data_IF_408538462666
#
_entry.id   IF_408538462666
#
_cell.length_a   1.000
_cell.length_b   1.000
_cell.length_c   1.000
_cell.angle_alpha   90.00
_cell.angle_beta   90.00
_cell.angle_gamma   90.00
#
_symmetry.space_group_name_H-M   'P 1'
#
loop_
_entity.id
_entity.type
_entity.pdbx_description
1 polymer ?
#
# COMPACT_ATOMS: atom_id res chain seq x y z
N UNK A 1 -1.27 -17.07 -0.08
CA UNK A 1 -1.10 -15.99 0.79
C UNK A 1 -0.06 -16.69 1.70
N UNK A 2 0.52 -15.16 2.12
CA UNK A 2 1.94 -15.50 3.12
C UNK A 2 0.82 -14.95 4.57
N UNK A 3 1.27 -15.31 5.51
CA UNK A 3 1.39 -14.60 6.80
C UNK A 3 0.22 -13.67 7.14
N UNK A 4 1.14 -12.81 6.50
CA UNK A 4 0.85 -11.48 6.72
C UNK A 4 0.04 -10.71 5.78
N UNK A 5 -0.04 -11.14 4.29
CA UNK A 5 -1.02 -10.75 3.36
C UNK A 5 -2.34 -11.22 3.79
N UNK A 6 -2.71 -12.35 5.06
CA UNK A 6 -3.83 -12.94 5.40
C UNK A 6 -3.92 -12.39 6.44
N UNK A 7 -3.18 -11.60 7.34
CA UNK A 7 -3.45 -11.16 8.88
C UNK A 7 -3.84 -9.54 8.27
N UNK A 8 -3.49 -9.02 7.09
CA UNK A 8 -3.94 -7.48 6.69
C UNK A 8 -5.41 -7.99 6.19
N UNK A 9 -5.41 -8.46 5.05
CA UNK A 9 -7.00 -9.05 5.30
C UNK A 9 -8.14 -9.30 5.81
N UNK A 10 -7.48 -10.19 6.83
CA UNK A 10 -8.17 -10.16 8.15
C UNK A 10 -8.53 -9.11 9.08
N UNK A 11 -7.32 -7.71 8.76
CA UNK A 11 -7.37 -7.09 9.89
C UNK A 11 -7.12 -7.11 11.50
N UNK A 12 -6.13 -8.02 11.18
CA UNK A 12 -5.72 -8.49 12.56
C UNK A 12 -3.88 -7.93 12.64
N UNK A 13 -4.16 -6.71 12.89
CA UNK A 13 -3.13 -5.52 13.28
C UNK A 13 -1.79 -5.87 13.98
N UNK A 14 -2.67 -6.57 15.35
CA UNK A 14 -1.94 -7.13 15.99
C UNK A 14 -0.76 -8.23 15.96
N UNK A 15 -1.03 -9.31 14.84
CA UNK A 15 -0.73 -9.71 14.11
C UNK A 15 0.25 -9.46 13.02
N UNK A 16 -0.11 -8.32 12.32
CA UNK A 16 0.81 -7.23 11.60
C UNK A 16 1.83 -7.15 11.93
N UNK A 17 1.75 -6.52 13.36
CA UNK A 17 2.88 -5.92 13.38
C UNK A 17 3.53 -6.96 14.69
N UNK A 18 3.30 -8.20 15.01
CA UNK A 18 4.43 -9.06 15.23
C UNK A 18 4.87 -10.01 13.94
N UNK A 19 4.13 -10.30 12.59
CA UNK A 19 5.02 -10.57 11.79
C UNK A 19 6.21 -9.35 11.67
N UNK A 20 5.73 -8.17 11.05
CA UNK A 20 6.88 -7.66 10.64
C UNK A 20 7.51 -6.87 11.71
N UNK A 21 7.44 -7.33 12.76
CA UNK A 21 8.60 -7.31 14.38
C UNK A 21 9.70 -8.66 13.65
N UNK A 22 8.98 -9.71 13.30
CA UNK A 22 10.18 -10.90 13.30
C UNK A 22 10.23 -10.75 11.46
N UNK A 23 10.75 -9.60 10.81
CA UNK A 23 10.77 -9.14 9.46
C UNK A 23 10.74 -10.11 8.34
N UNK A 24 8.60 -10.18 8.92
CA UNK A 24 8.41 -11.20 7.45
C UNK A 24 8.36 -10.11 6.32
N UNK A 25 8.60 -10.39 5.16
CA UNK A 25 8.51 -9.97 3.87
C UNK A 25 7.40 -9.75 3.52
N UNK A 26 7.04 -7.82 3.43
CA UNK A 26 5.43 -7.18 2.98
C UNK A 26 5.49 -7.37 1.03
N UNK A 27 6.50 -7.50 0.90
CA UNK A 27 6.63 -7.49 -0.78
C UNK A 27 6.00 -8.95 -1.41
N UNK A 28 5.86 -9.89 -0.91
CA UNK A 28 5.42 -11.35 -1.79
C UNK A 28 3.79 -10.91 -1.98
N UNK A 29 3.37 -11.20 -3.24
CA UNK A 29 2.28 -11.54 -3.65
C UNK A 29 1.30 -12.28 -3.19
N UNK A 30 0.03 -11.97 -3.03
CA UNK A 30 -0.51 -13.00 -3.00
C UNK A 30 -1.52 -14.07 -4.43
N UNK A 31 -2.15 -14.77 -3.95
CA UNK A 31 -3.01 -15.14 -5.28
C UNK A 31 -3.69 -14.46 -6.15
N UNK A 32 -4.17 -13.30 -5.61
CA UNK A 32 -4.21 -12.05 -6.45
C UNK A 32 -3.72 -11.03 -7.08
N UNK A 33 -1.93 -11.28 -7.03
CA UNK A 33 -1.23 -10.47 -7.31
C UNK A 33 -1.29 -9.32 -6.26
N UNK A 34 -1.57 -9.23 -5.30
CA UNK A 34 -1.76 -7.77 -4.60
C UNK A 34 -0.58 -8.31 -3.80
N UNK A 35 0.54 -7.37 -3.22
CA UNK A 35 1.12 -7.17 -1.73
C UNK A 35 0.77 -6.28 -0.70
N UNK A 36 0.41 -7.01 0.36
CA UNK A 36 0.26 -6.49 2.21
C UNK A 36 -0.03 -5.29 1.85
N UNK A 37 0.45 -4.29 1.29
CA UNK A 37 0.42 -2.76 1.01
C UNK A 37 -1.25 -2.37 -0.19
N UNK A 38 -1.11 -3.35 -0.82
CA UNK A 38 -2.46 -3.02 -1.86
C UNK A 38 -3.54 -3.12 -1.00
N UNK A 39 -3.93 -4.39 0.26
CA UNK A 39 -4.65 -4.55 0.71
C UNK A 39 -5.25 -3.66 1.75
N UNK A 40 -4.25 -2.58 2.69
CA UNK A 40 -3.89 -1.90 3.69
C UNK A 40 -4.73 -0.65 3.12
N UNK A 41 -4.41 -0.40 1.79
CA UNK A 41 -5.11 0.92 1.13
C UNK A 41 -6.34 1.08 0.96
N UNK A 42 -7.32 -0.37 0.62
CA UNK A 42 -8.46 -0.30 0.67
C UNK A 42 -9.17 -0.54 1.86
N UNK A 43 -8.21 -0.94 2.94
CA UNK A 43 -9.11 -1.05 4.02
C UNK A 43 -9.95 0.17 5.10
N UNK A 44 -11.00 -0.12 5.43
CA UNK A 44 -11.80 0.34 6.66
C UNK A 44 -11.84 0.59 7.91
N UNK A 45 -10.92 -0.08 8.12
CA UNK A 45 -10.50 0.21 10.05
C UNK A 45 -10.36 1.32 10.37
N UNK A 46 -10.16 1.30 11.43
CA UNK A 46 -9.82 3.03 12.62
C UNK A 46 -8.77 2.44 12.58
N UNK A 47 -7.58 3.65 12.54
CA UNK A 47 -6.28 3.72 11.90
C UNK A 47 -5.35 3.27 11.14
N UNK A 48 -6.49 2.74 10.18
CA UNK A 48 -5.87 2.38 8.91
C UNK A 48 -4.23 3.16 8.47
N UNK A 49 -4.19 4.83 8.30
CA UNK A 49 -2.79 5.20 8.21
C UNK A 49 -1.52 4.81 9.09
N UNK A 50 -1.91 4.23 10.42
CA UNK A 50 -0.43 3.87 11.09
C UNK A 50 -0.45 2.34 10.17
N UNK A 51 -1.32 1.41 10.35
CA UNK A 51 -1.12 0.47 9.86
C UNK A 51 -0.48 0.76 8.61
N UNK A 52 -0.97 1.57 7.43
CA UNK A 52 -0.22 1.51 6.29
C UNK A 52 1.06 2.27 6.52
N UNK A 53 1.24 3.19 7.47
CA UNK A 53 3.14 3.54 7.70
C UNK A 53 3.62 2.56 8.55
N UNK A 54 3.27 1.36 9.14
CA UNK A 54 3.91 0.35 9.86
C UNK A 54 4.73 -0.78 8.85
N UNK A 55 3.97 -0.64 7.08
CA UNK A 55 4.04 -1.81 6.21
C UNK A 55 5.44 -0.94 5.88
N UNK A 56 4.91 0.32 5.16
CA UNK A 56 6.31 1.03 4.77
C UNK A 56 7.09 1.41 5.69
N UNK A 57 7.51 1.37 6.81
CA UNK A 57 9.01 1.40 7.72
C UNK A 57 9.18 0.21 7.85
N UNK A 58 8.31 -0.89 7.82
CA UNK A 58 9.10 -2.57 7.39
C UNK A 58 9.51 -2.86 6.21
N UNK A 59 9.21 -1.59 5.39
CA UNK A 59 9.91 -2.23 3.86
C UNK A 59 9.41 -2.71 2.89
N UNK A 60 7.83 -1.96 2.64
CA UNK A 60 7.05 -2.49 2.06
C UNK A 60 6.95 -1.46 0.72
N UNK A 61 7.20 -2.21 -0.36
CA UNK A 61 7.79 -1.42 -1.99
C UNK A 61 6.14 -0.98 -2.15
N UNK A 62 6.03 0.57 -2.29
CA UNK A 62 4.71 0.97 -2.98
C UNK A 62 4.89 1.19 -4.16
N UNK A 63 5.46 0.79 -4.87
CA UNK A 63 5.75 1.05 -6.11
C UNK A 63 5.62 -0.40 -7.40
N UNK A 64 5.44 -1.52 -6.42
CA UNK A 64 5.13 -2.47 -6.99
C UNK A 64 3.27 -2.65 -7.71
N UNK A 65 3.27 -3.08 -8.50
CA UNK A 65 2.34 -3.35 -9.51
C UNK A 65 1.45 -4.78 -9.25
N UNK A 66 0.47 -4.78 -8.73
CA UNK A 66 -0.53 -5.94 -8.92
C UNK A 66 -0.94 -6.43 -10.50
N UNK A 67 -1.51 -7.30 -10.56
CA UNK A 67 -2.21 -8.04 -12.03
C UNK A 67 -2.96 -6.97 -12.63
N UNK A 68 -3.47 -6.01 -12.05
CA UNK A 68 -3.96 -4.88 -13.49
C UNK A 68 -2.85 -3.50 -13.25
N UNK A 69 -1.78 -3.94 -12.90
CA UNK A 69 -0.87 -2.78 -13.26
C UNK A 69 -1.32 -1.69 -12.04
N UNK A 70 -1.64 -1.79 -11.07
CA UNK A 70 -1.51 -0.76 -9.97
C UNK A 70 -1.16 -1.07 -8.84
N UNK A 71 -0.54 0.63 -8.37
CA UNK A 71 0.41 0.47 -7.17
C UNK A 71 -0.66 0.82 -5.98
N UNK A 72 -0.24 0.64 -4.98
CA UNK A 72 -1.17 1.05 -3.70
C UNK A 72 -1.66 2.26 -3.70
N UNK A 73 -1.04 3.33 -4.17
CA UNK A 73 -1.91 4.36 -4.47
C UNK A 73 -3.17 4.70 -5.01
N UNK A 74 -3.06 3.71 -6.49
CA UNK A 74 -4.14 3.64 -7.12
C UNK A 74 -5.61 3.26 -6.33
N UNK A 75 -5.03 2.17 -5.93
CA UNK A 75 -6.03 1.69 -4.78
C UNK A 75 -6.51 2.40 -3.75
N UNK A 76 -5.47 2.98 -3.24
CA UNK A 76 -6.33 4.37 -2.41
C UNK A 76 -7.38 5.29 -2.92
N UNK A 77 -6.79 6.23 -4.30
CA UNK A 77 -7.25 6.65 -4.90
C UNK A 77 -8.83 6.15 -5.16
N UNK A 78 -8.82 5.29 -5.85
CA UNK A 78 -10.06 4.04 -6.11
C UNK A 78 -10.90 4.07 -5.33
N UNK A 79 -10.69 3.73 -4.33
CA UNK A 79 -11.50 3.62 -2.52
C UNK A 79 -11.72 4.80 -1.98
N UNK A 80 -11.49 6.29 -3.14
CA UNK A 80 -11.45 7.33 -1.82
C UNK A 80 -10.76 7.58 -0.51
N UNK A 81 -9.71 6.99 -0.59
CA UNK A 81 -9.10 7.18 0.33
C UNK A 81 -8.08 8.58 0.68
N UNK A 82 -8.19 9.85 1.31
CA UNK A 82 -7.60 10.79 1.05
C UNK A 82 -6.37 10.34 2.13
N UNK A 83 -6.75 9.96 3.31
CA UNK A 83 -5.40 9.66 4.40
C UNK A 83 -4.42 8.70 3.91
N UNK A 84 -5.31 7.86 3.09
CA UNK A 84 -3.93 6.55 2.80
C UNK A 84 -3.16 7.15 1.51
N UNK A 85 -3.61 8.02 0.53
CA UNK A 85 -3.18 8.58 -0.27
C UNK A 85 -2.19 9.79 0.44
N UNK A 86 -2.37 10.50 1.03
CA UNK A 86 -1.42 11.52 1.95
C UNK A 86 -0.35 10.83 2.95
N UNK A 87 -0.42 9.86 3.14
CA UNK A 87 0.49 8.83 4.10
C UNK A 87 1.57 8.33 2.56
N UNK A 88 0.85 7.21 1.31
CA UNK A 88 1.41 7.05 0.30
C UNK A 88 2.42 8.25 -0.22
N UNK A 89 2.06 9.66 -0.89
CA UNK A 89 2.73 10.35 -0.99
C UNK A 89 3.39 10.96 -0.19
N UNK A 90 3.39 10.75 1.10
CA UNK A 90 4.34 11.84 1.86
C UNK A 90 5.50 10.73 2.14
N UNK A 91 5.60 9.46 2.17
CA UNK A 91 6.26 8.23 2.50
C UNK A 91 7.86 8.46 1.34
N UNK A 92 7.22 8.79 0.11
CA UNK A 92 8.57 9.21 -1.13
C UNK A 92 8.47 10.40 -1.29
N UNK A 93 9.51 11.13 -0.98
CA UNK A 93 9.84 12.69 -1.22
C UNK A 93 10.12 12.08 -3.07
N UNK A 94 10.46 10.76 -3.26
CA UNK A 94 10.75 11.17 -4.73
C UNK A 94 9.81 10.77 -5.48
N UNK A 95 8.21 10.29 -5.10
CA UNK A 95 7.22 10.20 -6.13
C UNK A 95 6.42 11.33 -6.61
N UNK A 96 6.92 12.34 -5.78
CA UNK A 96 6.39 13.84 -6.45
C UNK A 96 6.85 14.55 -8.03
N UNK A 97 8.19 13.67 -7.98
CA UNK A 97 8.80 14.10 -9.39
C UNK A 97 8.12 13.17 -10.85
N UNK A 98 6.87 12.30 -10.32
CA UNK A 98 6.47 11.25 -11.42
C UNK A 98 4.78 11.48 -11.19
N UNK A 99 4.75 11.71 -10.14
CA UNK A 99 2.74 12.45 -10.34
C UNK A 99 3.20 13.63 -11.15
N UNK A 100 3.62 14.72 -11.49
CA UNK A 100 4.11 15.35 -12.37
C UNK A 100 3.64 14.98 -13.99
N UNK A 101 4.47 13.91 -13.97
CA UNK A 101 4.75 13.30 -14.89
C UNK A 101 3.03 12.39 -15.30
N UNK A 102 2.97 12.00 -14.74
CA UNK A 102 1.05 11.06 -14.91
C UNK A 102 0.57 12.85 -15.45
N UNK A 103 0.07 13.73 -15.00
CA UNK A 103 -0.25 14.71 -14.96
C UNK A 103 -0.27 15.19 -16.63
N UNK A 104 1.05 15.61 -16.75
CA UNK A 104 1.61 16.02 -18.39
C UNK A 104 1.19 14.94 -19.46
N UNK A 105 0.99 13.51 -18.75
CA UNK A 105 0.10 12.99 -19.94
C UNK A 105 -1.37 12.96 -20.42
N UNK A 106 -1.61 13.24 -19.37
CA UNK A 106 -3.15 13.29 -18.94
C UNK A 106 -3.89 14.58 -19.48
N UNK A 107 -2.73 15.48 -19.98
CA UNK A 107 -3.32 16.77 -20.38
C UNK A 107 -2.63 16.98 -21.94
N UNK A 108 -2.31 15.97 -22.51
CA UNK A 108 -2.13 16.00 -23.97
C UNK A 108 -2.86 14.91 -24.64
N UNK A 109 -4.00 14.38 -24.29
CA UNK A 109 -5.21 13.80 -24.65
C UNK A 109 -6.41 14.78 -24.47
#
# INVERSE_FOLDING_TARGET
>A
DTALNLAVHRQKYNIVDLLLKYRANPNIFNKSGKTALHRAAVSYIDDNANHVRALLNAGADPTLEDRNQRVALDEAVLANKPDITSVLLSHDRNLAQRAYRASIIAARL
#
